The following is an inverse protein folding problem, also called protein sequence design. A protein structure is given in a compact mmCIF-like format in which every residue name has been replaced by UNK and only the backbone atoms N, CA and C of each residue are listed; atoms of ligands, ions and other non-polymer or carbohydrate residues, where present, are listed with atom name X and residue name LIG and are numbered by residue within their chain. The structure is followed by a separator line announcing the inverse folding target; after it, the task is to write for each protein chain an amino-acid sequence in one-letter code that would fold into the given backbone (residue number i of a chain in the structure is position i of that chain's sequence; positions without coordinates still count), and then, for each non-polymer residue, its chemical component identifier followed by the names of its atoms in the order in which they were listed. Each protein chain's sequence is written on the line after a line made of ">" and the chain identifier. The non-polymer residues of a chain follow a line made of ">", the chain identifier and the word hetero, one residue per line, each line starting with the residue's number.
data_IF_682599045526
#
_entry.id   IF_682599045526
#
_cell.length_a   1.000
_cell.length_b   1.000
_cell.length_c   1.000
_cell.angle_alpha   90.00
_cell.angle_beta   90.00
_cell.angle_gamma   90.00
#
_symmetry.space_group_name_H-M   'P 1'
#
loop_
_entity.id
_entity.type
_entity.pdbx_description
1 polymer ?
#
# COMPACT_ATOMS: atom_id res chain seq x y z
N UNK A 1 -20.11 -26.60 -22.52
CA UNK A 1 -19.03 -26.04 -21.75
C UNK A 1 -18.98 -25.95 -19.89
N UNK A 2 -18.42 -26.22 -19.28
CA UNK A 2 -18.97 -25.80 -17.86
C UNK A 2 -18.70 -24.07 -18.05
N UNK A 3 -19.41 -23.48 -17.60
CA UNK A 3 -19.25 -22.22 -16.71
C UNK A 3 -17.96 -21.44 -16.59
N UNK A 4 -17.27 -22.16 -15.58
CA UNK A 4 -15.95 -21.86 -15.18
C UNK A 4 -14.67 -22.46 -16.61
N UNK A 5 -15.04 -23.07 -17.58
CA UNK A 5 -14.26 -22.80 -18.71
C UNK A 5 -14.64 -21.47 -19.24
N UNK A 6 -15.98 -21.53 -19.65
CA UNK A 6 -16.79 -19.91 -20.44
C UNK A 6 -15.54 -18.95 -19.70
N UNK A 7 -15.38 -18.43 -18.36
CA UNK A 7 -15.59 -17.81 -17.83
C UNK A 7 -13.09 -17.46 -18.09
N UNK A 8 -12.87 -18.83 -18.09
CA UNK A 8 -11.28 -19.13 -18.34
C UNK A 8 -10.84 -18.84 -19.61
N UNK A 9 -11.65 -19.37 -20.51
CA UNK A 9 -11.63 -18.86 -22.07
C UNK A 9 -11.34 -17.49 -22.52
N UNK A 10 -12.92 -17.13 -21.40
CA UNK A 10 -12.97 -15.31 -21.83
C UNK A 10 -11.98 -14.53 -21.22
N UNK A 11 -11.68 -14.99 -19.88
CA UNK A 11 -10.10 -13.86 -19.81
C UNK A 11 -9.31 -13.98 -20.26
N UNK A 12 -8.70 -15.56 -20.75
CA UNK A 12 -7.52 -16.24 -21.97
C UNK A 12 -7.51 -15.23 -23.20
N UNK A 13 -8.77 -14.72 -23.97
CA UNK A 13 -8.54 -14.47 -24.92
C UNK A 13 -8.99 -12.68 -24.85
N UNK A 14 -9.09 -12.26 -23.70
CA UNK A 14 -9.13 -10.74 -23.61
C UNK A 14 -7.66 -11.11 -23.29
N UNK A 15 -7.00 -11.76 -22.19
CA UNK A 15 -5.63 -11.34 -21.80
C UNK A 15 -4.46 -11.31 -23.07
N UNK A 16 -4.92 -12.53 -24.20
CA UNK A 16 -4.22 -12.24 -25.34
C UNK A 16 -4.27 -11.13 -26.27
N UNK A 17 -5.41 -11.10 -26.29
CA UNK A 17 -5.60 -9.75 -27.28
C UNK A 17 -5.02 -8.36 -26.37
N UNK A 18 -4.94 -8.07 -25.08
CA UNK A 18 -3.95 -7.15 -24.74
C UNK A 18 -2.51 -7.71 -24.82
N UNK A 19 -2.29 -8.60 -24.58
CA UNK A 19 -0.70 -8.89 -24.77
C UNK A 19 -0.26 -8.71 -26.33
N UNK A 20 -1.30 -9.25 -27.96
CA UNK A 20 -0.81 -8.69 -28.70
C UNK A 20 -1.36 -7.06 -28.85
N UNK A 21 -1.63 -6.26 -28.65
CA UNK A 21 -2.29 -5.32 -28.60
C UNK A 21 -0.66 -4.08 -28.11
N UNK A 22 -0.12 -4.74 -26.73
CA UNK A 22 0.85 -4.24 -26.57
C UNK A 22 1.83 -4.01 -26.99
N UNK A 23 2.34 -5.55 -27.51
CA UNK A 23 3.40 -6.17 -28.07
C UNK A 23 3.26 -5.24 -29.73
N UNK A 24 2.60 -4.97 -30.43
CA UNK A 24 1.90 -4.22 -31.65
C UNK A 24 2.48 -2.77 -31.23
N UNK A 25 1.88 -2.23 -30.16
CA UNK A 25 1.96 -1.15 -29.67
C UNK A 25 3.68 -0.53 -29.22
N UNK A 26 4.35 -1.40 -28.64
CA UNK A 26 5.66 -1.28 -28.26
C UNK A 26 6.66 -1.41 -29.61
N UNK A 27 6.61 -2.33 -30.37
CA UNK A 27 7.08 -2.03 -31.60
C UNK A 27 6.24 -1.27 -32.66
N UNK A 28 5.43 -0.37 -32.63
CA UNK A 28 5.10 0.38 -33.29
C UNK A 28 6.00 1.00 -34.35
N UNK A 29 7.14 1.80 -33.96
CA UNK A 29 8.52 2.40 -35.11
C UNK A 29 8.86 1.77 -35.86
N UNK A 30 8.80 0.01 -35.99
CA UNK A 30 9.11 -1.15 -36.55
C UNK A 30 8.01 -1.63 -37.51
N UNK A 31 6.97 -1.36 -37.14
CA UNK A 31 5.56 -1.14 -38.03
C UNK A 31 5.38 -0.25 -38.66
N UNK A 32 5.77 0.72 -38.99
CA UNK A 32 5.79 2.03 -39.71
C UNK A 32 4.41 2.52 -39.10
N UNK A 33 3.97 2.49 -37.88
CA UNK A 33 2.80 2.82 -36.93
C UNK A 33 3.15 3.72 -36.19
N UNK A 34 2.55 4.75 -35.76
CA UNK A 34 2.47 5.99 -35.48
C UNK A 34 3.65 6.31 -33.87
N UNK A 35 4.49 7.22 -34.11
CA UNK A 35 5.39 6.75 -32.81
C UNK A 35 4.91 6.78 -31.57
N UNK A 36 3.51 7.86 -31.53
CA UNK A 36 2.99 7.95 -30.46
C UNK A 36 2.17 6.40 -29.46
N UNK A 37 2.50 5.45 -30.33
CA UNK A 37 1.54 3.85 -29.52
C UNK A 37 2.51 3.75 -29.02
N UNK A 38 4.40 4.01 -29.00
CA UNK A 38 5.30 3.10 -28.20
C UNK A 38 5.13 3.85 -26.40
N UNK A 39 5.23 5.33 -27.10
CA UNK A 39 5.05 6.36 -25.58
C UNK A 39 3.97 6.12 -25.01
N UNK A 40 2.97 5.99 -25.17
CA UNK A 40 1.41 5.25 -24.03
C UNK A 40 1.73 3.83 -23.72
N UNK A 41 2.50 2.91 -24.88
CA UNK A 41 2.87 1.61 -24.15
C UNK A 41 3.71 1.34 -22.88
N UNK A 42 4.53 2.93 -22.70
CA UNK A 42 5.31 2.89 -21.87
C UNK A 42 4.48 3.67 -20.92
N UNK A 43 3.92 5.06 -20.95
CA UNK A 43 3.32 6.07 -20.17
C UNK A 43 2.51 5.08 -19.15
N UNK A 44 1.89 4.79 -19.78
CA UNK A 44 0.60 4.27 -18.94
C UNK A 44 1.15 3.05 -17.90
N UNK A 45 1.89 1.90 -17.83
CA UNK A 45 2.22 1.34 -16.85
C UNK A 45 3.06 2.01 -15.79
N UNK A 46 4.29 2.94 -16.02
CA UNK A 46 4.89 3.48 -15.05
C UNK A 46 4.18 4.61 -14.59
N UNK A 47 2.94 5.30 -15.32
CA UNK A 47 2.16 6.04 -14.55
C UNK A 47 1.10 4.93 -13.42
N UNK A 48 0.59 4.08 -13.38
CA UNK A 48 0.12 3.26 -13.02
C UNK A 48 0.94 2.99 -11.49
N UNK A 49 2.23 2.86 -12.08
CA UNK A 49 3.01 2.40 -10.71
C UNK A 49 3.57 3.94 -9.79
N UNK A 50 3.97 5.26 -10.70
CA UNK A 50 3.92 6.38 -10.19
C UNK A 50 2.99 6.80 -9.29
N UNK A 51 1.48 6.35 -9.59
CA UNK A 51 0.31 6.63 -8.78
C UNK A 51 0.26 5.63 -7.51
N UNK A 52 0.54 4.76 -7.82
CA UNK A 52 0.22 3.80 -6.47
C UNK A 52 1.48 3.91 -5.61
N UNK A 53 2.63 4.38 -5.70
CA UNK A 53 3.72 5.10 -5.25
C UNK A 53 3.35 5.83 -4.20
N UNK A 54 2.95 6.88 -5.05
CA UNK A 54 2.24 8.44 -4.92
C UNK A 54 1.28 8.05 -3.47
N UNK A 55 0.23 7.18 -3.81
CA UNK A 55 -1.33 7.08 -3.49
C UNK A 55 -0.61 6.58 -1.98
N UNK A 56 0.55 5.85 -1.59
CA UNK A 56 1.12 5.26 -0.13
C UNK A 56 1.77 6.50 0.54
N UNK A 57 2.99 7.27 -0.30
CA UNK A 57 3.07 8.27 0.24
C UNK A 57 2.24 8.92 0.71
N UNK A 58 1.40 9.57 0.46
CA UNK A 58 0.03 10.36 0.75
C UNK A 58 -0.57 9.92 1.51
N UNK A 59 -0.77 8.57 1.57
CA UNK A 59 -1.75 7.72 2.98
C UNK A 59 -1.11 7.74 4.03
N UNK A 60 0.35 7.64 4.16
CA UNK A 60 0.95 7.80 5.24
C UNK A 60 1.53 9.45 6.07
N UNK A 61 1.46 10.36 4.86
CA UNK A 61 1.57 11.48 5.51
C UNK A 61 0.00 11.93 5.95
N UNK A 62 -0.79 11.45 5.38
CA UNK A 62 -1.92 11.02 6.35
C UNK A 62 -2.19 10.70 7.87
N UNK A 63 -1.54 9.50 7.59
CA UNK A 63 -1.53 9.17 9.17
C UNK A 63 -0.90 9.92 10.08
N UNK A 64 0.09 10.33 9.75
CA UNK A 64 1.18 11.71 10.18
C UNK A 64 0.40 12.87 11.13
N UNK A 65 -0.02 13.67 9.70
CA UNK A 65 -1.18 14.48 10.38
C UNK A 65 -2.28 14.49 10.93
N UNK A 66 -2.53 12.93 11.09
CA UNK A 66 -3.93 12.62 12.06
C UNK A 66 -3.75 11.86 13.48
N UNK A 67 -2.09 11.22 13.30
CA UNK A 67 -1.81 10.79 14.36
C UNK A 67 -1.42 11.83 15.59
N UNK A 68 -2.18 12.51 16.53
CA UNK A 68 -1.46 13.28 17.48
C UNK A 68 -0.34 12.55 17.96
N UNK A 69 0.97 13.12 18.45
CA UNK A 69 2.34 12.81 19.36
C UNK A 69 1.42 11.58 20.02
N UNK A 70 2.52 10.48 20.55
CA UNK A 70 2.35 9.39 21.20
C UNK A 70 2.26 10.74 22.58
N UNK A 71 1.15 10.42 23.82
CA UNK A 71 1.76 11.12 24.91
C UNK A 71 2.62 10.41 25.49
N UNK A 72 3.58 11.11 26.55
CA UNK A 72 4.72 11.57 27.48
C UNK A 72 3.98 10.48 28.27
N UNK A 73 4.73 9.27 28.21
CA UNK A 73 4.38 8.27 29.38
C UNK A 73 4.10 8.88 30.87
N UNK A 74 3.06 9.18 31.01
CA UNK A 74 2.27 9.54 32.61
C UNK A 74 2.62 8.49 33.22
N UNK A 75 2.23 7.05 32.54
CA UNK A 75 2.08 5.54 33.18
C UNK A 75 3.46 5.55 34.21
N UNK A 76 4.62 5.89 34.05
CA UNK A 76 5.68 5.63 34.83
C UNK A 76 5.84 6.36 35.91
N UNK A 77 5.33 7.86 36.43
CA UNK A 77 4.66 8.53 37.23
C UNK A 77 3.45 7.45 38.58
N UNK A 78 2.39 6.72 37.80
CA UNK A 78 1.40 6.32 38.40
C UNK A 78 1.76 5.01 38.99
N UNK A 79 2.61 4.05 38.28
CA UNK A 79 3.46 2.87 38.63
C UNK A 79 4.42 3.10 40.12
N UNK A 80 4.88 4.28 39.59
CA UNK A 80 6.01 4.32 41.42
C UNK A 80 5.63 5.02 41.56
N UNK A 81 4.51 5.71 41.82
CA UNK A 81 3.98 6.10 43.04
C UNK A 81 3.10 4.86 43.59
N UNK A 82 1.98 4.16 42.99
CA UNK A 82 1.72 3.35 43.49
C UNK A 82 2.45 2.12 44.08
N UNK A 83 3.88 1.88 43.69
CA UNK A 83 4.54 0.75 44.35
C UNK A 83 5.17 1.60 45.40
N UNK A 84 5.25 2.88 45.05
CA UNK A 84 5.80 3.49 47.06
C UNK A 84 4.68 3.51 47.67
N UNK A 85 3.64 3.74 47.64
CA UNK A 85 2.35 3.96 48.46
C UNK A 85 3.03 2.04 48.64
N UNK A 86 2.21 1.26 48.06
CA UNK A 86 2.63 -0.31 48.67
C UNK A 86 3.22 -0.59 49.48
N UNK A 87 4.45 0.12 49.66
CA UNK A 87 6.00 -0.26 50.03
C UNK A 87 5.79 0.34 51.71
N UNK A 88 5.08 1.64 51.56
CA UNK A 88 5.21 2.55 53.04
C UNK A 88 4.06 1.38 53.98
N UNK A 89 2.79 1.11 53.39
CA UNK A 89 1.88 0.51 54.10
C UNK A 89 2.25 -1.00 54.19
N UNK A 90 3.17 -1.38 53.82
CA UNK A 90 3.96 -2.80 54.04
C UNK A 90 4.83 -2.71 55.48
N UNK A 91 5.53 -1.42 55.59
CA UNK A 91 6.21 -1.27 56.71
C UNK A 91 5.91 -0.72 57.74
N UNK A 92 4.17 -0.31 57.75
CA UNK A 92 3.78 0.38 58.97
C UNK A 92 3.13 -0.74 59.95
N UNK A 93 2.76 -2.01 58.82
CA UNK A 93 2.29 -3.25 59.71
C UNK A 93 3.13 -4.07 59.64
N UNK A 94 4.32 -4.06 59.89
CA UNK A 94 5.48 -4.90 60.44
C UNK A 94 5.86 -4.47 61.84
N UNK A 95 5.88 -2.96 62.23
CA UNK A 95 6.51 -2.75 63.48
C UNK A 95 4.96 -2.66 64.23
#
# INVERSE_FOLDING_TARGET
>A
MSKDQIYGGLIFAAALVVAIGYITAFFAPYFHLPPWWRDWAIALPVFIIVLAVLGILMWIGWVMFTTPPPQPIEVEEEEEKSEKELKVEEETKNE
#
